data_IF_397955854640
#
_entry.id   IF_397955854640
#
_cell.length_a   1.000
_cell.length_b   1.000
_cell.length_c   1.000
_cell.angle_alpha   90.00
_cell.angle_beta   90.00
_cell.angle_gamma   90.00
#
_symmetry.space_group_name_H-M   'P 1'
#
loop_
_entity.id
_entity.type
_entity.pdbx_description
1 polymer ?
#
# COMPACT_ATOMS: atom_id res chain seq x y z
N UNK A 1 -16.94 -13.37 -11.43
CA UNK A 1 -17.55 -12.53 -12.26
C UNK A 1 -17.55 -11.23 -10.92
N UNK A 2 -16.83 -10.50 -11.91
CA UNK A 2 -16.09 -9.21 -10.85
C UNK A 2 -17.24 -8.18 -10.86
N UNK A 3 -18.02 -7.81 -9.29
CA UNK A 3 -18.62 -7.34 -8.45
C UNK A 3 -17.91 -5.85 -8.18
N UNK A 4 -18.41 -4.86 -9.04
CA UNK A 4 -17.79 -3.54 -8.75
C UNK A 4 -18.45 -2.51 -8.39
N UNK A 5 -18.66 -2.33 -6.95
CA UNK A 5 -19.93 -1.37 -6.57
C UNK A 5 -18.92 0.03 -6.44
N UNK A 6 -19.69 0.69 -7.38
CA UNK A 6 -19.38 2.25 -7.66
C UNK A 6 -20.12 2.98 -6.84
N UNK A 7 -19.46 4.03 -5.95
CA UNK A 7 -20.36 4.80 -4.69
C UNK A 7 -20.56 6.33 -5.58
N UNK A 8 -21.46 6.25 -6.40
CA UNK A 8 -21.13 8.08 -7.08
C UNK A 8 -23.10 8.79 -6.61
N UNK A 9 -23.46 7.41 -5.52
CA UNK A 9 -25.11 8.29 -5.06
C UNK A 9 -24.88 7.84 -3.23
N UNK A 10 -24.61 8.75 -2.71
CA UNK A 10 -24.66 8.86 -1.10
C UNK A 10 -25.70 8.29 -0.49
N UNK A 11 -27.33 7.96 -1.14
CA UNK A 11 -28.35 8.08 -0.97
C UNK A 11 -29.32 6.50 -0.79
N UNK A 12 -28.26 5.55 -1.35
CA UNK A 12 -28.92 4.08 -1.33
C UNK A 12 -27.79 3.25 -0.59
N UNK A 13 -26.42 4.38 0.39
CA UNK A 13 -25.82 3.54 1.20
C UNK A 13 -26.79 3.38 2.37
N UNK A 14 -27.82 4.10 2.55
CA UNK A 14 -29.35 3.32 4.16
C UNK A 14 -29.73 2.50 3.35
N UNK A 15 -30.26 2.33 1.87
CA UNK A 15 -30.94 1.07 1.33
C UNK A 15 -30.40 -0.20 1.05
N UNK A 16 -29.09 -0.35 0.80
CA UNK A 16 -28.46 -1.44 0.48
C UNK A 16 -28.35 -1.41 2.82
N UNK A 17 -27.58 -0.92 3.28
CA UNK A 17 -27.44 -1.23 4.60
C UNK A 17 -28.75 -1.85 5.32
N UNK A 18 -29.46 -1.59 4.89
CA UNK A 18 -31.40 -1.82 5.58
C UNK A 18 -31.58 -3.23 4.26
N UNK A 19 -30.98 -3.60 3.31
CA UNK A 19 -31.30 -4.78 2.70
C UNK A 19 -30.27 -5.96 2.91
N UNK A 20 -29.12 -5.89 3.67
CA UNK A 20 -28.07 -6.39 4.30
C UNK A 20 -28.30 -6.88 5.72
N UNK A 21 -29.07 -6.46 6.05
CA UNK A 21 -29.60 -7.15 7.60
C UNK A 21 -31.03 -7.80 7.47
N UNK A 22 -31.71 -7.84 6.63
CA UNK A 22 -33.01 -8.29 6.44
C UNK A 22 -33.53 -9.66 5.51
N UNK A 23 -32.58 -10.06 4.52
CA UNK A 23 -33.13 -11.07 3.42
C UNK A 23 -32.62 -12.28 2.75
N UNK A 24 -32.95 -12.94 2.43
CA UNK A 24 -31.85 -14.71 2.52
C UNK A 24 -31.75 -15.03 0.82
N UNK A 25 -31.79 -13.78 -0.04
CA UNK A 25 -31.56 -14.46 -1.07
C UNK A 25 -30.64 -14.36 -1.71
N UNK A 26 -29.53 -13.89 -1.19
CA UNK A 26 -27.61 -13.66 -1.18
C UNK A 26 -26.97 -14.86 -1.69
N UNK A 27 -27.28 -15.62 -1.31
CA UNK A 27 -26.60 -17.05 -1.55
C UNK A 27 -25.77 -16.90 -2.69
N UNK A 28 -26.49 -17.12 -3.70
CA UNK A 28 -26.25 -17.09 -5.12
C UNK A 28 -25.28 -15.95 -5.48
N UNK A 29 -25.03 -14.82 -5.12
CA UNK A 29 -24.31 -13.85 -5.53
C UNK A 29 -22.66 -14.23 -4.93
N UNK A 30 -22.49 -15.39 -3.92
CA UNK A 30 -21.21 -15.42 -3.04
C UNK A 30 -20.77 -16.59 -4.01
N UNK A 31 -21.03 -17.99 -4.69
CA UNK A 31 -20.51 -18.58 -5.37
C UNK A 31 -19.51 -18.51 -6.50
N UNK A 32 -19.69 -17.36 -7.16
CA UNK A 32 -18.20 -17.34 -8.16
C UNK A 32 -17.73 -15.59 -8.05
N UNK A 33 -17.84 -14.83 -6.46
CA UNK A 33 -17.48 -13.35 -7.05
C UNK A 33 -16.44 -13.16 -5.68
N UNK A 34 -15.16 -12.51 -6.60
CA UNK A 34 -14.59 -11.51 -5.86
C UNK A 34 -14.51 -10.22 -5.40
N UNK A 35 -14.83 -9.89 -3.91
CA UNK A 35 -16.09 -8.53 -3.83
C UNK A 35 -14.18 -7.37 -4.13
N UNK A 36 -14.79 -6.27 -4.79
CA UNK A 36 -14.17 -5.09 -5.08
C UNK A 36 -14.97 -4.32 -4.06
N UNK A 37 -14.42 -3.65 -3.02
CA UNK A 37 -15.02 -2.50 -1.72
C UNK A 37 -14.78 -1.77 -1.76
N UNK A 38 -14.79 -0.24 -2.42
CA UNK A 38 -14.04 1.07 -1.93
C UNK A 38 -14.95 1.95 -1.74
N UNK A 39 -15.52 1.62 -0.12
CA UNK A 39 -15.46 2.14 0.89
C UNK A 39 -14.70 3.81 1.57
N UNK A 40 -15.19 4.64 1.79
CA UNK A 40 -14.28 5.67 2.26
C UNK A 40 -14.15 6.17 3.89
N UNK A 41 -14.58 4.65 4.46
CA UNK A 41 -14.71 4.63 6.14
C UNK A 41 -14.53 3.05 6.53
N UNK A 42 -13.47 2.22 6.26
CA UNK A 42 -12.82 1.11 6.88
C UNK A 42 -12.79 0.58 8.00
N UNK A 43 -12.58 1.71 9.08
CA UNK A 43 -12.81 1.09 10.69
C UNK A 43 -14.17 1.50 10.61
N UNK A 44 -15.33 1.94 10.10
CA UNK A 44 -16.77 1.56 10.84
C UNK A 44 -17.31 0.24 10.15
N UNK A 45 -17.25 0.25 8.72
CA UNK A 45 -17.96 -0.69 7.94
C UNK A 45 -17.36 -1.73 7.07
N UNK A 46 -16.16 -1.64 6.95
CA UNK A 46 -15.00 -2.79 6.39
C UNK A 46 -14.94 -4.08 6.78
N UNK A 47 -15.22 -4.16 8.02
CA UNK A 47 -14.94 -5.49 9.04
C UNK A 47 -15.81 -6.39 8.22
N UNK A 48 -17.21 -5.92 8.62
CA UNK A 48 -18.40 -6.44 8.06
C UNK A 48 -18.34 -7.24 6.82
N UNK A 49 -17.47 -5.96 5.78
CA UNK A 49 -17.58 -7.01 4.55
C UNK A 49 -15.93 -7.72 4.08
N UNK A 50 -15.67 -7.78 4.97
CA UNK A 50 -14.24 -8.57 5.18
C UNK A 50 -14.79 -9.92 5.93
N UNK A 51 -15.81 -9.93 6.64
CA UNK A 51 -16.20 -10.95 7.12
C UNK A 51 -17.15 -11.52 6.34
N UNK A 52 -17.99 -11.11 5.74
CA UNK A 52 -19.04 -11.67 5.03
C UNK A 52 -18.42 -11.91 3.77
N UNK A 53 -17.38 -11.81 3.41
CA UNK A 53 -16.35 -12.28 2.28
C UNK A 53 -15.95 -13.70 2.20
N UNK A 54 -15.52 -13.57 3.74
CA UNK A 54 -14.60 -14.96 4.39
C UNK A 54 -15.60 -15.95 4.48
N UNK A 55 -16.83 -15.86 5.35
CA UNK A 55 -17.40 -16.54 5.92
C UNK A 55 -18.19 -17.20 4.83
N UNK A 56 -18.23 -16.07 3.67
CA UNK A 56 -19.02 -16.75 1.92
C UNK A 56 -18.51 -17.90 1.19
N UNK A 57 -17.09 -17.72 1.44
CA UNK A 57 -16.16 -18.25 0.95
C UNK A 57 -15.45 -17.33 -0.33
N UNK A 58 -15.64 -15.97 -0.76
CA UNK A 58 -14.73 -15.31 -1.00
C UNK A 58 -13.85 -14.23 -0.68
N UNK A 59 -13.15 -14.20 -1.61
CA UNK A 59 -11.56 -12.95 -1.68
C UNK A 59 -11.73 -11.80 -1.44
N UNK A 60 -11.19 -10.97 -0.82
CA UNK A 60 -11.71 -9.58 -0.86
C UNK A 60 -10.10 -8.81 -1.25
N UNK A 61 -10.28 -7.23 -1.44
CA UNK A 61 -9.37 -6.49 -2.12
C UNK A 61 -10.12 -5.06 -1.51
N UNK A 62 -9.15 -4.24 -0.88
CA UNK A 62 -9.40 -2.66 -1.01
C UNK A 62 -8.66 -1.99 -0.79
N UNK A 63 -9.16 -0.39 -0.99
CA UNK A 63 -7.91 0.29 -0.62
C UNK A 63 -7.81 1.38 0.93
N UNK A 64 -7.98 0.70 1.79
CA UNK A 64 -7.99 0.56 2.95
C UNK A 64 -6.49 1.17 3.23
N UNK A 65 -6.00 2.68 3.49
CA UNK A 65 -5.15 3.08 4.12
C UNK A 65 -4.73 3.49 5.60
N UNK A 66 -5.16 2.39 6.19
CA UNK A 66 -5.64 2.30 7.47
C UNK A 66 -4.69 1.22 8.27
N UNK A 67 -3.59 1.54 8.91
CA UNK A 67 -2.94 0.46 9.63
C UNK A 67 -3.82 -0.03 10.36
N UNK A 68 -4.65 0.24 11.48
CA UNK A 68 -5.22 -0.57 12.60
C UNK A 68 -6.04 -1.37 11.90
N UNK A 69 -7.08 -1.20 11.01
CA UNK A 69 -7.59 -1.94 10.80
C UNK A 69 -7.66 -3.08 8.96
N UNK A 70 -6.03 -2.66 8.71
CA UNK A 70 -5.69 -3.91 8.14
C UNK A 70 -4.87 -4.75 9.11
N UNK A 71 -4.06 -4.57 9.77
CA UNK A 71 -3.44 -5.05 10.72
C UNK A 71 -4.63 -6.21 11.55
N UNK A 72 -5.77 -5.51 12.00
CA UNK A 72 -7.03 -5.91 12.98
C UNK A 72 -7.75 -7.33 11.71
N UNK A 73 -7.60 -6.97 10.32
CA UNK A 73 -8.22 -7.97 9.30
C UNK A 73 -7.26 -9.63 9.36
N UNK A 74 -5.96 -8.76 9.13
CA UNK A 74 -5.28 -10.00 9.25
C UNK A 74 -5.22 -10.97 10.87
N UNK A 75 -4.97 -9.90 12.28
CA UNK A 75 -5.56 -10.71 13.39
C UNK A 75 -6.49 -11.86 13.54
N UNK A 76 -8.07 -11.48 12.54
CA UNK A 76 -9.16 -11.76 12.87
C UNK A 76 -9.57 -12.90 11.72
N UNK A 77 -8.57 -12.66 10.62
CA UNK A 77 -9.36 -13.41 8.97
C UNK A 77 -8.39 -14.11 8.99
N UNK A 78 -7.07 -14.22 9.32
CA UNK A 78 -5.81 -14.97 8.67
C UNK A 78 -6.00 -16.38 8.35
N UNK A 79 -6.41 -17.30 9.79
CA UNK A 79 -6.65 -18.42 9.89
C UNK A 79 -7.63 -19.01 8.91
N UNK A 80 -8.64 -18.39 9.02
CA UNK A 80 -9.85 -19.11 8.10
C UNK A 80 -9.68 -18.71 6.88
N UNK A 81 -8.93 -17.41 6.55
CA UNK A 81 -8.55 -17.38 5.13
C UNK A 81 -7.89 -18.48 4.27
N UNK A 82 -6.18 -18.82 5.32
CA UNK A 82 -5.58 -20.25 4.96
C UNK A 82 -6.55 -21.10 4.92
N UNK A 83 -7.14 -21.61 5.20
CA UNK A 83 -8.45 -22.66 5.60
C UNK A 83 -9.09 -22.99 4.45
N UNK A 84 -9.94 -22.24 4.21
CA UNK A 84 -10.08 -22.16 3.14
C UNK A 84 -9.55 -21.74 1.57
N UNK A 85 -8.20 -21.43 1.78
CA UNK A 85 -7.62 -20.87 0.15
C UNK A 85 -7.74 -19.33 -0.38
N UNK A 86 -8.88 -18.47 0.54
CA UNK A 86 -8.80 -17.44 0.04
C UNK A 86 -7.85 -16.27 0.27
N UNK A 87 -8.50 -15.32 -0.27
CA UNK A 87 -7.24 -14.08 -0.04
C UNK A 87 -7.91 -12.60 0.11
N UNK A 88 -7.34 -12.02 1.71
CA UNK A 88 -7.71 -10.60 2.01
C UNK A 88 -6.48 -10.14 1.80
N UNK A 89 -6.61 -9.00 0.60
CA UNK A 89 -5.45 -8.12 -0.08
C UNK A 89 -5.67 -6.45 0.00
N UNK A 90 -5.63 -6.20 1.59
CA UNK A 90 -5.40 -4.49 1.73
C UNK A 90 -4.72 -3.68 1.18
N UNK A 91 -4.81 -2.07 1.02
CA UNK A 91 -3.99 -1.36 0.68
C UNK A 91 -3.68 -1.66 -0.62
N UNK A 92 -4.38 -2.22 -1.47
CA UNK A 92 -4.52 -1.90 -3.38
C UNK A 92 -4.90 -0.50 -3.80
N UNK A 93 -4.47 0.33 -3.16
CA UNK A 93 -4.57 1.67 -3.57
C UNK A 93 -3.28 2.51 -3.92
N UNK A 94 -3.46 3.60 -4.67
CA UNK A 94 -2.04 4.15 -5.07
C UNK A 94 -1.50 4.69 -4.04
N UNK A 95 -1.87 4.79 -2.16
CA UNK A 95 -1.34 5.53 -1.38
C UNK A 95 -0.55 4.30 -0.54
N UNK A 96 -0.25 2.79 -1.13
CA UNK A 96 0.31 1.98 -0.45
C UNK A 96 1.50 1.12 -1.97
N UNK A 97 0.26 0.63 -3.53
CA UNK A 97 1.04 -0.20 -4.03
C UNK A 97 2.23 0.43 -4.55
N UNK A 98 2.74 1.47 -5.62
CA UNK A 98 3.53 2.22 -6.19
C UNK A 98 4.68 2.24 -5.02
N UNK A 99 4.39 2.00 -3.28
CA UNK A 99 5.70 2.41 -2.50
C UNK A 99 5.99 0.71 -2.26
N UNK A 100 4.93 -0.38 -1.93
CA UNK A 100 5.35 -1.55 -1.34
C UNK A 100 5.60 -2.22 -2.68
N UNK A 101 5.11 -2.56 -3.79
CA UNK A 101 5.79 -2.91 -5.11
C UNK A 101 7.13 -2.22 -5.51
N UNK A 102 7.49 -1.14 -5.15
CA UNK A 102 8.43 -0.18 -5.59
C UNK A 102 10.02 -0.65 -4.73
N UNK A 103 9.61 -1.39 -3.54
CA UNK A 103 10.54 -1.72 -2.46
C UNK A 103 10.84 -3.07 -2.86
N UNK A 104 9.97 -3.88 -3.59
CA UNK A 104 10.22 -5.44 -3.78
C UNK A 104 11.10 -5.18 -5.30
N UNK A 105 10.32 -4.26 -6.57
CA UNK A 105 10.86 -4.02 -7.56
C UNK A 105 12.48 -3.68 -7.11
N UNK A 106 12.94 -3.01 -6.50
CA UNK A 106 14.24 -2.12 -6.28
C UNK A 106 14.95 -3.48 -5.78
N UNK A 107 14.28 -4.49 -4.99
CA UNK A 107 15.12 -6.11 -3.95
C UNK A 107 15.35 -6.56 -5.35
N UNK A 108 14.85 -6.63 -6.17
CA UNK A 108 14.50 -7.87 -7.46
C UNK A 108 15.83 -7.18 -8.75
N UNK A 109 15.65 -5.66 -8.42
CA UNK A 109 16.79 -5.00 -9.62
C UNK A 109 18.16 -4.46 -9.09
N UNK A 110 18.55 -4.84 -7.52
CA UNK A 110 19.73 -4.72 -6.80
C UNK A 110 20.52 -6.03 -6.69
N UNK A 111 21.81 -5.38 -7.62
CA UNK A 111 22.92 -7.13 -7.25
C UNK A 111 23.46 -7.19 -6.66
N UNK A 112 22.39 -6.86 -5.09
CA UNK A 112 23.17 -7.80 -3.80
C UNK A 112 22.51 -7.64 -2.72
N UNK A 113 22.81 -7.46 -1.48
CA UNK A 113 21.71 -6.68 -0.37
C UNK A 113 21.31 -5.44 0.05
N UNK A 114 19.66 -5.22 -0.51
CA UNK A 114 19.45 -3.75 -0.44
C UNK A 114 19.05 -3.45 1.33
N UNK A 115 20.11 -2.44 1.91
CA UNK A 115 20.28 -2.64 3.52
C UNK A 115 18.53 -1.46 3.68
N UNK A 116 18.38 -0.06 3.20
CA UNK A 116 17.50 1.04 3.38
C UNK A 116 17.06 1.31 1.60
N UNK A 117 15.77 1.75 1.89
CA UNK A 117 15.32 2.86 0.87
C UNK A 117 14.68 4.00 1.05
N UNK A 118 15.12 5.17 1.08
CA UNK A 118 14.43 6.49 0.78
C UNK A 118 12.92 6.42 -0.24
N UNK A 119 11.78 6.47 0.31
CA UNK A 119 10.91 6.96 -0.89
C UNK A 119 10.28 8.38 -0.58
N UNK A 120 10.13 8.93 -1.52
CA UNK A 120 9.92 10.25 -2.03
C UNK A 120 8.22 10.22 -3.08
N UNK A 121 7.23 10.70 -2.69
CA UNK A 121 5.59 10.54 -2.94
C UNK A 121 6.00 12.35 -3.56
N UNK A 122 5.66 12.45 -4.96
CA UNK A 122 5.65 13.83 -5.88
C UNK A 122 4.73 13.80 -6.70
N UNK A 123 3.84 15.06 -6.53
CA UNK A 123 2.73 15.38 -7.36
C UNK A 123 2.81 16.21 -7.93
N UNK A 124 2.66 16.16 -9.52
CA UNK A 124 2.84 16.94 -10.50
C UNK A 124 1.53 17.38 -10.88
N UNK A 125 1.43 18.42 -11.09
CA UNK A 125 0.21 19.25 -11.10
C UNK A 125 0.04 19.99 -12.58
N UNK A 126 -1.12 19.42 -13.31
CA UNK A 126 -1.45 20.28 -14.73
C UNK A 126 -2.79 20.18 -15.37
N UNK A 127 -2.90 20.72 -16.48
CA UNK A 127 -4.14 21.35 -16.63
C UNK A 127 -5.80 20.86 -16.48
N UNK A 128 -5.87 19.47 -16.74
CA UNK A 128 -7.31 18.96 -17.05
C UNK A 128 -7.61 17.45 -16.35
N UNK A 129 -7.96 17.68 -14.70
CA UNK A 129 -8.15 16.45 -13.97
C UNK A 129 -8.39 17.14 -12.31
N UNK A 130 -8.28 15.56 -11.53
CA UNK A 130 -8.70 15.95 -10.21
C UNK A 130 -7.46 15.71 -9.07
N UNK A 131 -7.75 15.90 -7.88
CA UNK A 131 -6.68 15.13 -7.01
C UNK A 131 -7.25 15.19 -5.63
N UNK A 132 -7.58 13.98 -5.06
CA UNK A 132 -8.22 13.68 -4.16
C UNK A 132 -10.42 13.49 -3.94
N UNK A 133 -10.70 12.48 -3.26
CA UNK A 133 -12.25 12.45 -3.06
C UNK A 133 -12.08 12.79 -1.23
N UNK A 134 -13.32 12.93 -0.65
CA UNK A 134 -13.84 13.50 0.43
C UNK A 134 -13.81 12.15 1.24
N UNK A 135 -13.65 10.96 0.73
CA UNK A 135 -13.40 10.19 1.85
C UNK A 135 -12.14 10.10 2.74
N UNK A 136 -10.61 10.55 1.26
CA UNK A 136 -9.91 10.46 2.22
C UNK A 136 -9.82 11.12 3.48
N UNK A 137 -9.89 12.66 3.08
CA UNK A 137 -10.16 13.59 4.46
C UNK A 137 -10.79 12.95 6.04
N UNK A 138 -12.07 12.14 5.92
CA UNK A 138 -12.34 11.67 6.93
C UNK A 138 -12.31 10.32 7.15
N UNK A 139 -11.04 9.62 6.51
CA UNK A 139 -10.41 8.79 6.81
C UNK A 139 -9.02 9.25 7.91
N UNK A 140 -8.76 10.22 7.35
CA UNK A 140 -7.49 10.90 8.14
C UNK A 140 -7.65 11.32 9.43
N UNK A 141 -8.87 11.77 9.57
CA UNK A 141 -9.79 12.13 10.49
C UNK A 141 -9.95 11.44 11.73
N UNK A 142 -10.39 10.25 10.98
CA UNK A 142 -10.92 9.34 11.81
C UNK A 142 -9.69 8.49 12.29
N UNK A 143 -8.63 8.49 11.32
CA UNK A 143 -7.34 8.01 12.05
C UNK A 143 -6.48 8.70 12.92
N UNK A 144 -6.73 9.78 12.81
CA UNK A 144 -6.17 10.91 14.43
C UNK A 144 -7.09 10.62 14.87
N UNK A 145 -8.32 10.83 15.37
CA UNK A 145 -8.97 10.58 16.34
C UNK A 145 -8.89 9.46 17.13
N UNK A 146 -8.86 8.36 16.36
CA UNK A 146 -8.57 6.77 17.07
C UNK A 146 -6.97 6.18 17.80
N UNK A 147 -5.94 7.01 17.11
CA UNK A 147 -5.14 6.86 16.94
C UNK A 147 -4.11 5.60 18.62
N UNK A 148 -5.26 6.68 19.48
CA UNK A 148 -4.57 6.04 20.83
C UNK A 148 -5.70 5.30 21.58
N UNK A 149 -6.63 4.60 20.71
CA UNK A 149 -7.43 3.78 21.29
C UNK A 149 -7.39 2.24 20.35
N UNK A 150 -6.87 2.63 19.26
CA UNK A 150 -6.82 1.70 18.04
C UNK A 150 -6.10 0.17 18.71
N UNK A 151 -5.12 0.36 19.83
CA UNK A 151 -4.42 -0.58 20.44
C UNK A 151 -3.58 -1.07 19.27
N UNK A 152 -3.12 -0.70 18.54
CA UNK A 152 -2.31 -1.33 17.35
C UNK A 152 -0.86 -2.31 17.70
N UNK A 153 -0.45 -1.39 18.95
CA UNK A 153 0.51 -2.45 19.60
C UNK A 153 0.23 -4.01 20.03
N UNK A 154 -0.83 -4.20 20.35
CA UNK A 154 -1.29 -5.34 20.29
C UNK A 154 -1.95 -6.31 19.44
N UNK A 155 -1.85 -5.63 18.65
CA UNK A 155 -2.44 -6.05 17.05
C UNK A 155 -1.31 -6.80 16.67
N UNK A 156 0.22 -5.59 16.24
CA UNK A 156 1.13 -5.87 16.27
C UNK A 156 1.89 -7.15 17.06
N UNK A 157 2.05 -7.29 17.63
CA UNK A 157 2.40 -8.71 18.91
C UNK A 157 1.85 -9.83 18.68
N UNK A 158 0.59 -10.08 17.91
CA UNK A 158 -0.22 -10.68 17.73
C UNK A 158 -0.19 -11.03 16.24
N UNK A 159 0.56 -10.35 15.21
CA UNK A 159 0.48 -10.63 14.14
C UNK A 159 2.02 -10.77 13.68
N UNK A 160 2.93 -9.84 14.26
CA UNK A 160 4.05 -10.24 14.09
C UNK A 160 5.20 -10.42 15.46
N UNK A 161 5.01 -11.40 15.93
CA UNK A 161 5.47 -11.54 17.72
C UNK A 161 7.12 -11.38 17.39
N UNK A 162 7.35 -12.11 16.19
CA UNK A 162 8.59 -12.03 16.10
C UNK A 162 9.49 -10.69 16.08
N UNK A 163 10.53 -10.42 16.02
CA UNK A 163 11.33 -8.94 15.82
C UNK A 163 12.35 -9.51 14.41
N UNK A 164 11.80 -8.37 13.88
CA UNK A 164 12.77 -8.68 12.42
C UNK A 164 14.21 -8.18 12.61
N UNK A 165 15.18 -8.76 12.02
CA UNK A 165 16.44 -8.73 11.99
C UNK A 165 16.80 -7.16 11.79
N UNK A 166 17.74 -6.43 12.07
CA UNK A 166 17.83 -5.20 11.61
C UNK A 166 19.57 -4.86 11.84
N UNK A 167 20.03 -4.19 10.95
CA UNK A 167 20.79 -3.82 10.45
C UNK A 167 21.54 -2.95 11.18
N UNK A 168 22.97 -2.79 11.53
CA UNK A 168 23.76 -1.70 12.38
C UNK A 168 23.67 -0.55 11.81
N UNK A 169 23.45 -0.62 10.58
CA UNK A 169 23.97 0.51 9.72
C UNK A 169 22.13 1.24 9.12
N UNK A 170 21.72 2.04 9.92
CA UNK A 170 20.40 2.89 10.03
C UNK A 170 20.56 3.41 8.59
N UNK A 171 19.05 3.90 8.16
CA UNK A 171 18.74 4.76 7.51
C UNK A 171 19.37 6.43 7.84
N UNK A 172 19.43 7.38 6.84
CA UNK A 172 20.15 8.41 7.08
C UNK A 172 18.88 9.15 8.04
N UNK A 173 19.62 9.61 8.90
CA UNK A 173 19.02 10.98 9.72
C UNK A 173 18.38 11.96 9.13
N UNK A 174 16.87 12.44 8.89
CA UNK A 174 16.52 13.42 7.97
C UNK A 174 15.64 14.46 8.76
N UNK A 175 15.99 15.72 8.99
CA UNK A 175 15.34 16.45 9.60
C UNK A 175 14.00 16.60 9.20
N UNK A 176 13.05 17.23 9.89
CA UNK A 176 11.64 17.02 9.71
C UNK A 176 11.25 17.92 8.50
N UNK A 177 11.89 19.10 7.84
CA UNK A 177 12.25 19.75 6.98
C UNK A 177 13.14 19.99 6.26
N UNK A 178 13.64 19.26 5.15
CA UNK A 178 14.81 19.42 4.61
C UNK A 178 14.97 19.61 3.04
N UNK A 179 15.74 20.07 2.37
CA UNK A 179 16.10 20.28 1.39
C UNK A 179 16.84 18.81 0.28
N UNK A 180 15.92 18.52 -1.03
CA UNK A 180 16.48 17.56 -1.64
C UNK A 180 17.16 17.73 -2.96
N UNK A 181 18.95 18.16 -2.68
CA UNK A 181 19.26 18.70 -4.14
C UNK A 181 18.64 17.71 -5.54
N UNK A 182 18.89 16.53 -5.59
CA UNK A 182 18.51 15.34 -6.30
C UNK A 182 17.47 15.38 -7.27
N UNK A 183 16.07 16.12 -6.31
CA UNK A 183 14.74 16.09 -6.39
C UNK A 183 14.43 17.46 -6.41
N UNK A 184 15.29 18.28 -6.41
CA UNK A 184 14.76 20.05 -6.68
C UNK A 184 13.70 20.49 -5.62
N UNK A 185 13.58 19.92 -4.37
CA UNK A 185 12.56 20.07 -3.24
C UNK A 185 12.32 20.24 -1.95
N UNK A 186 11.78 20.57 -1.40
CA UNK A 186 11.13 20.38 0.41
C UNK A 186 10.93 19.24 0.22
N UNK A 187 11.68 18.23 1.51
CA UNK A 187 11.21 16.82 1.89
C UNK A 187 10.29 17.04 2.98
N UNK A 188 9.19 16.07 3.77
CA UNK A 188 8.75 16.09 4.71
C UNK A 188 8.23 14.75 4.70
N UNK A 189 8.05 14.37 5.89
CA UNK A 189 7.83 12.97 6.49
C UNK A 189 6.46 12.61 5.69
N UNK A 190 6.45 11.48 5.17
CA UNK A 190 4.75 11.13 4.89
C UNK A 190 4.48 10.16 5.85
N UNK A 191 3.34 10.89 6.31
CA UNK A 191 2.52 9.68 7.91
C UNK A 191 1.41 8.76 7.45
N UNK A 192 1.26 8.72 5.98
CA UNK A 192 0.51 7.71 5.27
C UNK A 192 1.06 6.34 5.44
N UNK A 193 0.13 5.13 5.29
CA UNK A 193 0.13 4.06 5.12
C UNK A 193 1.45 3.16 4.94
N UNK A 194 2.26 3.76 3.77
CA UNK A 194 3.65 3.09 3.05
C UNK A 194 4.48 2.59 3.90
N UNK A 195 4.74 2.79 5.14
CA UNK A 195 6.10 2.29 5.69
C UNK A 195 5.28 1.15 6.37
N UNK A 196 3.67 1.14 7.13
CA UNK A 196 3.32 0.06 8.10
C UNK A 196 3.11 -0.99 6.96
N UNK A 197 2.61 -0.77 5.78
CA UNK A 197 2.51 -1.84 4.75
C UNK A 197 3.73 -2.47 4.17
N UNK A 198 4.83 -1.32 3.81
CA UNK A 198 5.94 -2.25 3.04
C UNK A 198 6.66 -2.95 4.43
N UNK A 199 6.68 -2.37 5.81
CA UNK A 199 6.84 -3.42 6.86
C UNK A 199 6.55 -4.60 7.43
N UNK A 200 5.07 -4.56 7.07
CA UNK A 200 4.71 -6.07 6.41
C UNK A 200 5.05 -6.76 5.97
N UNK A 201 4.87 -6.26 4.82
CA UNK A 201 5.55 -7.03 3.19
C UNK A 201 7.10 -7.61 3.67
N UNK A 202 7.79 -6.58 4.40
CA UNK A 202 9.46 -7.37 4.57
C UNK A 202 9.43 -8.29 5.89
N UNK A 203 8.18 -8.34 6.45
CA UNK A 203 8.02 -9.28 7.46
C UNK A 203 7.37 -10.61 7.13
N UNK A 204 6.82 -10.35 5.86
CA UNK A 204 6.33 -11.51 5.00
C UNK A 204 7.44 -12.24 4.37
N UNK A 205 8.28 -11.37 3.88
CA UNK A 205 9.38 -11.91 3.15
C UNK A 205 10.34 -12.60 3.79
N UNK A 206 10.63 -12.20 5.17
CA UNK A 206 11.62 -12.33 6.36
C UNK A 206 10.97 -14.48 6.85
N UNK A 207 9.58 -14.26 7.28
CA UNK A 207 9.40 -14.89 7.92
C UNK A 207 9.24 -16.31 6.67
N UNK A 208 8.50 -16.10 5.59
CA UNK A 208 8.25 -17.57 4.29
C UNK A 208 9.28 -17.31 3.69
N UNK A 209 10.21 -16.41 3.44
CA UNK A 209 11.17 -16.69 2.03
C UNK A 209 12.89 -17.18 3.02
N UNK A 210 13.02 -16.62 4.22
CA UNK A 210 13.93 -16.11 4.96
C UNK A 210 14.85 -15.13 4.18
N UNK A 211 14.62 -14.23 3.48
CA UNK A 211 14.79 -13.25 3.04
C UNK A 211 15.07 -11.78 3.86
N UNK A 212 16.13 -11.48 4.17
CA UNK A 212 16.60 -10.10 5.03
C UNK A 212 15.98 -8.83 4.66
N UNK A 213 15.15 -8.23 5.29
CA UNK A 213 14.20 -7.19 5.74
C UNK A 213 14.95 -5.73 5.12
N UNK A 214 14.30 -5.13 4.27
CA UNK A 214 14.50 -3.71 3.57
C UNK A 214 14.12 -2.30 4.85
N UNK A 215 15.13 -1.54 4.99
CA UNK A 215 14.04 -0.81 6.36
C UNK A 215 13.85 0.45 5.46
N UNK A 216 12.84 0.91 5.46
CA UNK A 216 11.90 2.29 4.87
C UNK A 216 11.81 3.52 5.31
N UNK A 217 12.10 4.33 4.93
CA UNK A 217 11.88 6.04 4.82
C UNK A 217 10.68 6.47 4.09
N UNK A 218 9.99 6.97 4.69
CA UNK A 218 8.64 7.74 3.20
C UNK A 218 8.64 9.48 3.71
N UNK A 219 9.15 9.97 2.53
CA UNK A 219 9.25 11.22 2.63
C UNK A 219 8.15 12.33 1.32
N UNK A 220 7.02 13.17 1.64
CA UNK A 220 6.63 14.23 0.83
C UNK A 220 7.61 14.58 -0.05
N UNK A 221 7.47 14.84 -1.11
CA UNK A 221 8.55 16.35 -2.06
C UNK A 221 7.69 17.45 -2.14
N UNK A 222 7.69 18.54 -2.03
CA UNK A 222 7.06 19.76 -2.67
C UNK A 222 7.96 20.77 -2.95
N UNK A 223 7.76 21.38 -3.82
CA UNK A 223 8.71 22.75 -4.21
C UNK A 223 8.79 23.51 -3.29
N UNK A 224 7.98 23.94 -2.54
CA UNK A 224 7.86 24.90 -1.26
C UNK A 224 6.32 24.15 0.00
N UNK A 225 6.92 24.41 0.95
CA UNK A 225 6.47 24.30 2.53
C UNK A 225 5.57 25.00 3.01
N UNK A 226 5.73 26.44 2.78
CA UNK A 226 4.46 27.33 2.37
C UNK A 226 3.90 27.17 1.64
N UNK A 227 3.70 27.18 1.04
CA UNK A 227 2.38 26.47 -0.80
C UNK A 227 1.73 25.50 -0.38
N UNK A 228 2.52 24.07 0.17
CA UNK A 228 1.92 22.82 0.70
C UNK A 228 1.59 22.79 1.94
N UNK A 229 1.45 23.60 2.42
CA UNK A 229 0.68 23.78 4.07
C UNK A 229 -0.59 24.66 4.09
N UNK A 230 -0.38 25.86 3.12
CA UNK A 230 -1.66 26.92 2.07
C UNK A 230 -2.27 25.78 1.37
N UNK A 231 -1.97 25.23 0.71
CA UNK A 231 -2.42 23.98 -0.36
C UNK A 231 -3.48 23.11 0.96
N UNK A 232 -2.86 22.47 1.83
CA UNK A 232 -3.06 21.19 3.33
C UNK A 232 -4.56 22.43 3.56
N UNK A 233 -4.45 23.44 3.97
CA UNK A 233 -5.48 24.34 4.22
C UNK A 233 -6.61 24.48 3.51
N UNK A 234 -6.42 24.67 2.17
CA UNK A 234 -7.45 25.18 0.54
C UNK A 234 -8.08 23.51 0.62
N UNK A 235 -7.99 22.95 0.82
CA UNK A 235 -8.13 21.39 0.27
C UNK A 235 -9.47 21.65 0.66
N UNK A 236 -10.26 22.09 1.37
CA UNK A 236 -11.32 22.32 1.54
C UNK A 236 -12.68 22.86 0.55
N UNK A 237 -11.80 23.68 -0.51
CA UNK A 237 -12.98 24.56 -1.12
C UNK A 237 -12.91 24.11 -2.81
N UNK A 238 -11.66 24.15 -3.33
CA UNK A 238 -11.60 23.68 -4.95
C UNK A 238 -11.10 22.80 -5.43
N UNK A 239 -11.82 21.69 -6.32
CA UNK A 239 -11.03 20.80 -6.85
C UNK A 239 -11.36 20.60 -8.90
N UNK A 240 -10.02 20.96 -9.37
CA UNK A 240 -10.06 20.75 -11.00
C UNK A 240 -8.64 21.36 -11.34
N UNK A 241 -7.41 20.20 -11.17
CA UNK A 241 -6.07 20.39 -11.99
C UNK A 241 -5.93 18.67 -12.21
N UNK A 242 -5.52 18.16 -12.96
CA UNK A 242 -4.88 16.98 -13.60
C UNK A 242 -3.88 17.14 -12.51
N UNK A 243 -3.79 15.73 -11.94
CA UNK A 243 -2.34 15.12 -11.51
C UNK A 243 -2.06 14.46 -12.16
N UNK A 244 -0.38 14.11 -12.41
CA UNK A 244 0.31 12.54 -12.64
C UNK A 244 1.50 12.58 -11.08
N UNK A 245 1.44 11.65 -10.63
CA UNK A 245 2.50 11.08 -9.76
C UNK A 245 3.81 10.70 -10.12
N UNK A 246 5.05 10.84 -9.30
CA UNK A 246 6.12 9.86 -8.87
C UNK A 246 6.07 9.70 -7.68
N UNK A 247 6.63 8.49 -7.80
CA UNK A 247 7.44 7.77 -6.66
C UNK A 247 8.46 7.78 -6.56
N UNK A 248 9.75 8.20 -6.37
CA UNK A 248 11.21 8.18 -6.66
C UNK A 248 11.54 7.09 -5.16
N UNK A 249 12.08 6.20 -5.45
CA UNK A 249 13.01 5.24 -4.27
C UNK A 249 14.10 4.95 -4.51
N UNK A 250 15.00 5.46 -3.42
CA UNK A 250 16.34 5.50 -3.43
C UNK A 250 16.87 4.44 -2.44
N UNK A 251 17.69 2.92 -3.12
CA UNK A 251 17.71 1.94 -2.88
C UNK A 251 19.24 2.38 -2.29
N UNK A 252 19.79 2.01 -1.24
CA UNK A 252 21.41 1.58 -0.80
C UNK A 252 22.03 0.36 0.03
N UNK A 253 22.76 -0.52 -0.60
CA UNK A 253 22.97 -1.89 0.26
C UNK A 253 24.16 -1.86 -0.32
N UNK A 254 24.74 -3.47 -0.44
CA UNK A 254 25.89 -3.91 -0.78
C UNK A 254 26.13 -4.59 -1.68
N UNK A 255 26.87 -5.07 -2.32
CA UNK A 255 27.37 -5.51 -3.64
C UNK A 255 26.94 -7.50 -3.14
N UNK A 256 27.86 -7.45 -2.19
CA UNK A 256 27.88 -8.73 -1.77
C UNK A 256 26.35 -8.89 -0.97
N UNK A 257 26.01 -10.12 -0.78
CA UNK A 257 24.79 -11.15 0.00
C UNK A 257 25.19 -12.13 0.87
N UNK A 258 24.71 -11.57 2.02
CA UNK A 258 25.27 -12.63 3.30
C UNK A 258 23.77 -13.02 3.40
N UNK A 259 23.87 -13.86 4.61
CA UNK A 259 23.01 -14.49 4.83
C UNK A 259 22.69 -13.72 6.54
N UNK A 260 23.23 -13.04 7.31
CA UNK A 260 23.17 -12.13 8.46
C UNK A 260 23.44 -10.85 8.18
N UNK A 261 22.70 -9.95 8.89
CA UNK A 261 23.06 -8.57 8.76
C UNK A 261 24.34 -8.47 9.64
N UNK A 262 25.05 -9.22 10.68
CA UNK A 262 25.84 -9.66 11.43
C UNK A 262 27.31 -9.31 10.64
N UNK A 263 27.37 -10.03 9.75
CA UNK A 263 28.42 -10.46 8.88
C UNK A 263 28.53 -9.08 7.90
N UNK A 264 27.89 -8.23 7.99
CA UNK A 264 28.72 -6.70 7.10
C UNK A 264 29.03 -5.59 8.19
N UNK A 265 30.65 -5.65 7.75
CA UNK A 265 31.35 -4.89 8.49
C UNK A 265 31.53 -3.58 7.65
N UNK A 266 31.37 -3.29 6.57
CA UNK A 266 31.44 -2.16 6.24
C UNK A 266 29.94 -1.39 5.93
N UNK A 267 30.37 -0.21 5.51
CA UNK A 267 28.64 0.61 5.45
C UNK A 267 28.85 0.53 4.18
N UNK A 268 26.91 0.41 3.54
CA UNK A 268 26.44 0.16 2.57
C UNK A 268 26.54 1.44 1.48
N UNK A 269 27.39 1.03 0.27
CA UNK A 269 28.12 1.78 -0.84
C UNK A 269 27.19 2.22 -1.74
N UNK A 270 26.83 0.90 -2.42
CA UNK A 270 26.21 0.24 -3.35
C UNK A 270 24.74 1.04 -3.26
N UNK A 271 24.90 2.01 -5.32
CA UNK A 271 23.06 3.02 -5.07
C UNK A 271 22.18 2.36 -6.20
N UNK A 272 20.96 2.31 -6.22
CA UNK A 272 19.83 2.22 -7.00
C UNK A 272 18.85 3.24 -7.09
N UNK A 273 18.60 3.59 -8.13
CA UNK A 273 17.49 4.82 -8.34
C UNK A 273 16.44 4.36 -8.97
N UNK A 274 15.00 4.04 -8.44
CA UNK A 274 14.23 3.84 -9.14
C UNK A 274 12.68 4.85 -8.66
N UNK A 275 11.89 4.97 -10.16
CA UNK A 275 10.87 5.50 -10.11
C UNK A 275 9.96 4.57 -10.22
N UNK A 276 8.65 4.87 -9.68
CA UNK A 276 7.11 4.37 -10.12
C UNK A 276 6.64 5.71 -10.54
N UNK A 277 5.61 5.76 -11.63
CA UNK A 277 4.69 6.90 -12.40
C UNK A 277 3.80 6.57 -12.49
N UNK A 278 3.07 7.48 -12.85
CA UNK A 278 1.57 7.10 -12.96
C UNK A 278 1.14 8.65 -13.30
N UNK A 279 -0.44 8.11 -13.73
CA UNK A 279 -1.81 9.39 -14.21
C UNK A 279 -1.94 9.82 -12.72
N UNK A 280 -3.33 10.42 -12.79
CA UNK A 280 -3.96 10.65 -11.77
C UNK A 280 -3.67 10.06 -10.34
N UNK A 281 -3.24 10.31 -9.26
CA UNK A 281 -3.46 8.93 -7.99
C UNK A 281 -4.66 8.40 -7.82
N UNK A 282 -5.74 9.77 -7.26
CA UNK A 282 -6.55 9.85 -7.28
C UNK A 282 -7.82 8.57 -7.52
N UNK A 283 -7.86 8.43 -8.56
CA UNK A 283 -9.24 7.81 -9.93
C UNK A 283 -8.53 7.11 -10.41
N UNK A 284 -7.34 7.66 -11.58
CA UNK A 284 -6.93 6.84 -12.28
C UNK A 284 -6.32 5.42 -12.09
N UNK A 285 -5.03 5.87 -11.17
CA UNK A 285 -4.59 5.00 -10.47
C UNK A 285 -4.80 3.99 -9.36
N UNK A 286 -5.38 4.55 -8.57
CA UNK A 286 -6.15 3.49 -8.03
C UNK A 286 -7.46 2.78 -8.25
N UNK A 287 -8.23 3.13 -9.10
CA UNK A 287 -8.80 2.30 -10.09
C UNK A 287 -8.07 1.45 -10.58
N UNK A 288 -6.90 1.32 -11.44
CA UNK A 288 -6.09 0.28 -12.14
C UNK A 288 -5.26 -0.31 -10.77
N UNK A 289 -5.02 -0.09 -9.74
CA UNK A 289 -4.19 -0.64 -8.50
C UNK A 289 -5.55 -1.44 -8.50
N UNK A 290 -6.82 -1.31 -7.89
CA UNK A 290 -7.42 -2.25 -6.94
C UNK A 290 -7.99 -3.06 -8.33
N UNK A 291 -8.61 -2.61 -9.68
CA UNK A 291 -8.63 -3.84 -10.27
C UNK A 291 -7.66 -4.76 -11.31
N UNK A 292 -6.40 -4.42 -10.88
CA UNK A 292 -5.33 -5.42 -11.28
C UNK A 292 -5.31 -6.09 -9.99
N UNK A 293 -5.23 -6.05 -9.05
CA UNK A 293 -4.97 -6.97 -7.83
C UNK A 293 -6.69 -7.67 -7.59
N UNK A 294 -7.55 -7.44 -8.26
CA UNK A 294 -8.73 -8.53 -8.52
C UNK A 294 -8.48 -9.16 -9.50
N UNK A 295 -8.36 -8.66 -10.32
CA UNK A 295 -7.70 -9.32 -11.91
C UNK A 295 -6.54 -10.67 -11.40
N UNK A 296 -5.40 -10.82 -10.50
CA UNK A 296 -4.64 -11.32 -9.94
C UNK A 296 -4.87 -12.19 -9.08
N UNK A 297 -5.56 -12.16 -8.39
CA UNK A 297 -6.29 -13.07 -7.32
C UNK A 297 -7.10 -14.10 -8.64
N UNK A 298 -7.79 -13.61 -9.94
CA UNK A 298 -8.76 -14.88 -10.15
C UNK A 298 -7.23 -15.13 -11.58
N UNK A 299 -6.76 -14.50 -11.81
CA UNK A 299 -5.89 -15.28 -13.27
C UNK A 299 -4.29 -15.61 -13.28
N UNK A 300 -3.63 -15.41 -11.64
CA UNK A 300 -2.27 -15.46 -11.80
C UNK A 300 -2.49 -16.70 -9.82
N UNK A 301 -3.59 -17.28 -9.86
CA UNK A 301 -3.90 -18.34 -8.76
C UNK A 301 -2.96 -19.45 -8.58
N UNK A 302 -1.82 -19.41 -9.58
CA UNK A 302 -0.81 -20.08 -9.21
C UNK A 302 0.75 -19.37 -8.72
N UNK A 303 0.66 -18.62 -8.84
CA UNK A 303 1.70 -17.09 -8.61
C UNK A 303 1.77 -17.22 -6.88
N UNK A 304 0.27 -17.27 -6.31
CA UNK A 304 0.02 -16.37 -4.76
C UNK A 304 0.48 -17.00 -3.62
N UNK A 305 0.86 -16.79 -2.72
CA UNK A 305 1.03 -17.44 -1.60
C UNK A 305 0.11 -18.30 -1.19
N UNK A 306 0.16 -19.21 -0.32
CA UNK A 306 -0.77 -19.97 0.23
C UNK A 306 -2.02 -18.86 0.82
N UNK A 307 -3.47 -19.49 0.78
CA UNK A 307 -4.61 -18.24 1.31
C UNK A 307 -4.06 -17.87 2.28
N UNK A 308 -4.64 -16.82 3.08
CA UNK A 308 -4.20 -15.64 3.86
C UNK A 308 -4.61 -14.05 3.91
N UNK A 309 -3.80 -13.40 4.96
CA UNK A 309 -4.20 -11.79 4.46
C UNK A 309 -2.93 -11.58 4.78
N UNK A 310 -3.03 -10.39 3.20
CA UNK A 310 -1.40 -9.97 2.68
C UNK A 310 -1.61 -8.49 2.70
N UNK A 311 -0.65 -8.02 2.64
CA UNK A 311 -0.14 -6.82 2.04
C UNK A 311 -0.02 -6.97 0.17
N UNK A 312 -0.01 -5.96 -0.81
CA UNK A 312 0.17 -5.99 -1.87
C UNK A 312 1.29 -6.78 -2.52
N UNK A 313 2.63 -6.37 -2.05
CA UNK A 313 3.84 -7.01 -2.31
C UNK A 313 4.11 -8.32 -1.84
N UNK A 314 3.34 -8.55 -0.54
CA UNK A 314 3.67 -9.97 -0.36
C UNK A 314 2.56 -11.00 -0.70
N UNK A 315 1.69 -10.63 -1.35
CA UNK A 315 0.61 -11.57 -2.41
C UNK A 315 0.93 -11.65 -3.80
N UNK A 316 1.22 -10.39 -4.00
CA UNK A 316 1.57 -9.81 -5.64
C UNK A 316 3.33 -9.51 -6.24
N UNK A 317 3.89 -9.67 -5.62
CA UNK A 317 5.49 -9.74 -6.08
C UNK A 317 5.81 -11.02 -7.45
N UNK A 318 5.18 -11.94 -6.71
CA UNK A 318 5.69 -12.88 -7.99
C UNK A 318 4.84 -13.27 -9.60
N UNK A 319 3.66 -12.75 -9.29
CA UNK A 319 2.46 -12.41 -10.20
C UNK A 319 3.05 -11.82 -11.03
N UNK A 320 1.71 -11.33 -12.59
CA UNK A 320 1.89 -9.82 -13.94
C UNK A 320 1.82 -9.12 -13.64
N UNK A 321 2.11 -8.40 -12.06
CA UNK A 321 1.21 -7.29 -11.58
C UNK A 321 1.82 -5.92 -12.11
N UNK A 322 3.64 -5.70 -12.80
CA UNK A 322 3.71 -4.89 -12.89
C UNK A 322 3.48 -4.83 -14.63
N UNK A 323 3.57 -5.40 -15.02
CA UNK A 323 3.05 -5.64 -16.66
C UNK A 323 1.40 -5.44 -16.33
N UNK A 324 1.17 -5.63 -15.74
CA UNK A 324 -0.84 -5.40 -15.64
C UNK A 324 -1.19 -3.57 -15.84
N UNK A 325 -0.10 -3.55 -14.30
CA UNK A 325 -0.31 -2.03 -14.56
C UNK A 325 -0.09 -0.92 -15.45
N UNK A 326 1.14 -1.16 -15.42
CA UNK A 326 1.69 -0.82 -17.20
C UNK A 326 0.52 -0.32 -18.39
N UNK A 327 -0.03 -1.17 -18.82
CA UNK A 327 -0.93 -0.98 -19.14
C UNK A 327 -1.82 -0.04 -19.08
N UNK A 328 -2.03 0.96 -18.23
CA UNK A 328 -3.18 1.86 -17.31
C UNK A 328 -1.77 2.91 -17.15
N UNK A 329 -0.91 2.68 -17.23
CA UNK A 329 0.19 4.18 -17.34
C UNK A 329 1.20 4.22 -16.04
N UNK A 330 0.55 3.08 -14.81
CA UNK A 330 1.11 3.02 -14.21
C UNK A 330 2.84 2.16 -13.93
N UNK A 331 4.17 2.77 -13.99
CA UNK A 331 5.18 1.98 -14.69
C UNK A 331 6.36 2.37 -13.72
N UNK A 332 7.33 1.12 -13.27
CA UNK A 332 8.72 1.33 -12.65
C UNK A 332 9.71 0.55 -13.46
N UNK A 333 10.32 2.03 -13.46
CA UNK A 333 11.62 2.04 -13.88
C UNK A 333 13.20 2.65 -13.33
N UNK A 334 13.93 1.70 -13.58
CA UNK A 334 15.60 2.07 -13.00
C UNK A 334 15.98 3.17 -14.00
N UNK A 335 16.14 4.16 -12.80
CA UNK A 335 16.72 5.47 -13.31
C UNK A 335 18.37 5.59 -13.68
N UNK A 336 19.25 4.98 -12.08
CA UNK A 336 20.27 5.33 -12.15
C UNK A 336 20.79 4.21 -11.67
N UNK A 337 22.02 3.05 -11.55
CA UNK A 337 22.88 2.28 -11.16
C UNK A 337 24.16 2.99 -10.89
N UNK A 338 24.33 2.86 -9.75
CA UNK A 338 25.34 4.01 -8.87
C UNK A 338 26.56 2.60 -8.47
N UNK A 339 27.69 2.54 -8.93
CA UNK A 339 28.65 1.37 -8.84
C UNK A 339 29.33 1.79 -7.17
#
# INVERSE_FOLDING_TARGET
>A
MLLVLNCQEFQYIHFIYFYMLQSSPFYALFQVVKLIYLLLQYRLYGEAVVKAAVENGASHVDISGEPAFLESMQMKYNDIAQKKGLYVVGACGWDSIPCDLGVNFLKNKFSGQLNHVETFVQINLGPAGYSTNAGTYRSLVLAFANMQTDNLDKIRRSIMPECLPRSSFRTPKRGSFWFNDKLDGWCIPFYGPDKSVVHRSQYFDYKLHSVLPTQVETFVRTKSVISAFLRFLWFAVLMVKQASFVYWLFGTGWAEKHSSFDEYSVKPDKKIIARCVGPDPGYITTSACVLVSALLLLNDADKLPQGGVYTPAAAFKDTGIYGRLEKYGVRFEIVEELH
#
